data_IF_947183119698
#
_entry.id   IF_947183119698
#
_cell.length_a   1.000
_cell.length_b   1.000
_cell.length_c   1.000
_cell.angle_alpha   90.00
_cell.angle_beta   90.00
_cell.angle_gamma   90.00
#
_symmetry.space_group_name_H-M   'P 1'
#
loop_
_entity.id
_entity.type
_entity.pdbx_description
1 polymer ?
#
# COMPACT_ATOMS: atom_id res chain seq x y z
N UNK A 1 25.96 -28.17 -20.36
CA UNK A 1 26.07 -28.84 -18.68
C UNK A 1 26.10 -30.23 -18.37
N UNK A 2 26.83 -30.91 -18.51
CA UNK A 2 26.66 -32.94 -18.30
C UNK A 2 25.55 -33.02 -16.82
N UNK A 3 25.26 -33.85 -17.07
CA UNK A 3 24.33 -34.55 -15.93
C UNK A 3 25.19 -35.01 -14.30
N UNK A 4 26.25 -34.89 -14.52
CA UNK A 4 27.03 -34.58 -13.33
C UNK A 4 27.66 -33.28 -12.90
N UNK A 5 27.77 -32.75 -13.40
CA UNK A 5 27.82 -30.91 -13.53
C UNK A 5 26.66 -30.18 -12.94
N UNK A 6 25.94 -31.01 -12.94
CA UNK A 6 24.26 -30.57 -12.86
C UNK A 6 24.11 -31.18 -11.62
N UNK A 7 23.86 -31.98 -11.45
CA UNK A 7 23.99 -33.03 -9.52
C UNK A 7 24.74 -31.63 -8.97
N UNK A 8 25.91 -31.90 -9.08
CA UNK A 8 26.73 -31.14 -8.04
C UNK A 8 26.32 -29.63 -7.94
N UNK A 9 26.03 -28.60 -9.11
CA UNK A 9 25.31 -27.34 -9.26
C UNK A 9 23.92 -27.62 -8.38
N UNK A 10 23.40 -28.46 -8.44
CA UNK A 10 21.54 -28.45 -7.92
C UNK A 10 22.12 -28.76 -6.01
N UNK A 11 23.34 -29.76 -5.61
CA UNK A 11 23.08 -30.36 -4.14
C UNK A 11 23.83 -28.63 -3.66
N UNK A 12 25.01 -27.84 -4.57
CA UNK A 12 25.95 -26.86 -3.80
C UNK A 12 24.37 -25.67 -3.32
N UNK A 13 23.30 -25.70 -3.97
CA UNK A 13 22.39 -24.59 -4.19
C UNK A 13 21.26 -24.90 -2.50
N UNK A 14 21.85 -25.86 -1.97
CA UNK A 14 20.74 -26.65 -0.97
C UNK A 14 19.78 -25.61 0.41
N UNK A 15 21.21 -24.79 0.65
CA UNK A 15 21.14 -23.81 1.95
C UNK A 15 20.32 -22.05 1.21
N UNK A 16 20.59 -22.21 -0.08
CA UNK A 16 20.36 -21.13 -0.80
C UNK A 16 18.98 -20.85 -1.02
N UNK A 17 18.31 -22.51 -1.24
CA UNK A 17 16.80 -22.69 -1.03
C UNK A 17 16.34 -22.80 -0.05
N UNK A 18 16.35 -23.33 1.10
CA UNK A 18 16.08 -23.76 2.14
C UNK A 18 15.93 -22.05 2.94
N UNK A 19 17.13 -21.25 2.81
CA UNK A 19 16.93 -19.53 3.32
C UNK A 19 16.07 -19.16 2.59
N UNK A 20 15.43 -19.34 1.37
CA UNK A 20 14.32 -18.56 0.37
C UNK A 20 13.08 -19.42 1.24
N UNK A 21 12.84 -20.33 1.38
CA UNK A 21 11.54 -21.31 1.47
C UNK A 21 11.43 -20.83 3.26
N UNK A 22 11.93 -20.72 3.96
CA UNK A 22 11.88 -20.43 5.41
C UNK A 22 11.50 -18.72 5.46
N UNK A 23 12.28 -18.01 4.69
CA UNK A 23 11.53 -16.34 4.61
C UNK A 23 10.13 -16.32 3.88
N UNK A 24 9.72 -17.19 2.87
CA UNK A 24 8.42 -17.26 2.53
C UNK A 24 7.42 -17.76 4.05
N UNK A 25 7.68 -18.62 4.14
CA UNK A 25 7.14 -19.12 5.48
C UNK A 25 7.28 -18.50 6.74
N UNK A 26 8.19 -17.07 6.50
CA UNK A 26 8.43 -16.31 8.46
C UNK A 26 7.18 -15.48 8.00
N UNK A 27 7.21 -14.91 6.39
CA UNK A 27 6.72 -13.95 5.93
C UNK A 27 4.81 -14.04 6.26
N UNK A 28 4.83 -15.18 5.30
CA UNK A 28 3.47 -15.74 5.57
C UNK A 28 2.43 -15.99 7.07
N UNK A 29 3.40 -16.37 7.81
CA UNK A 29 3.09 -16.18 9.49
C UNK A 29 3.14 -15.09 9.74
N UNK A 30 3.67 -14.33 9.61
CA UNK A 30 3.78 -12.64 10.08
C UNK A 30 2.24 -11.44 9.29
N UNK A 31 1.71 -12.51 8.07
CA UNK A 31 0.54 -11.30 7.49
C UNK A 31 -0.81 -12.31 7.96
N UNK A 32 -0.36 -13.45 8.35
CA UNK A 32 -1.71 -14.02 9.29
C UNK A 32 -2.19 -13.38 11.01
N UNK A 33 -0.67 -13.46 11.22
CA UNK A 33 -0.31 -12.53 12.97
C UNK A 33 -1.06 -11.51 12.57
N UNK A 34 -0.87 -10.11 11.75
CA UNK A 34 -1.21 -8.88 12.12
C UNK A 34 -2.24 -8.80 11.41
N UNK A 35 -3.06 -9.61 10.40
CA UNK A 35 -4.63 -9.81 10.49
C UNK A 35 -5.14 -10.45 11.38
N UNK A 36 -5.05 -11.18 12.39
CA UNK A 36 -5.50 -11.51 13.61
C UNK A 36 -5.44 -10.79 14.32
N UNK A 37 -4.41 -9.56 14.95
CA UNK A 37 -4.22 -8.63 15.61
C UNK A 37 -5.22 -7.51 15.61
N UNK A 38 -5.33 -7.26 13.64
CA UNK A 38 -6.61 -6.50 13.89
C UNK A 38 -8.06 -6.34 13.75
N UNK A 39 -8.14 -8.30 13.78
CA UNK A 39 -9.19 -8.90 14.92
C UNK A 39 -10.78 -8.60 14.22
N UNK A 40 -11.63 -7.63 15.02
CA UNK A 40 -12.50 -7.10 14.15
C UNK A 40 -12.65 -6.16 13.25
N UNK A 41 -11.68 -5.42 13.31
CA UNK A 41 -11.48 -4.57 12.67
C UNK A 41 -11.68 -5.30 10.79
N UNK A 42 -11.47 -6.10 10.44
CA UNK A 42 -11.44 -6.71 9.27
C UNK A 42 -12.49 -7.83 8.64
N UNK A 43 -13.80 -8.44 10.19
CA UNK A 43 -14.35 -8.98 10.04
C UNK A 43 -15.48 -8.64 8.68
N UNK A 44 -15.73 -7.44 8.82
CA UNK A 44 -17.15 -7.01 7.80
C UNK A 44 -15.96 -7.13 6.25
N UNK A 45 -14.75 -7.11 6.25
CA UNK A 45 -14.20 -6.75 4.85
C UNK A 45 -13.94 -8.27 3.95
N UNK A 46 -13.55 -9.41 5.23
CA UNK A 46 -13.35 -11.08 5.07
C UNK A 46 -14.35 -11.24 4.52
N UNK A 47 -15.79 -11.26 5.37
CA UNK A 47 -16.60 -11.54 4.94
C UNK A 47 -17.07 -11.49 3.55
N UNK A 48 -16.58 -9.99 3.20
CA UNK A 48 -16.73 -9.59 1.97
C UNK A 48 -15.28 -10.40 1.00
N UNK A 49 -14.62 -10.74 1.34
CA UNK A 49 -13.52 -11.39 0.21
C UNK A 49 -14.31 -12.98 0.36
N UNK A 50 -14.74 -13.58 1.27
CA UNK A 50 -15.16 -14.85 1.67
C UNK A 50 -16.55 -15.41 -0.04
N UNK A 51 -17.46 -13.80 0.17
CA UNK A 51 -18.49 -13.84 -0.82
C UNK A 51 -17.96 -13.65 -2.05
N UNK A 52 -16.95 -12.63 -2.56
CA UNK A 52 -16.23 -12.38 -3.87
C UNK A 52 -15.83 -13.79 -4.09
N UNK A 53 -15.26 -14.25 -3.76
CA UNK A 53 -14.59 -15.60 -3.87
C UNK A 53 -15.27 -17.14 -4.19
N UNK A 54 -16.61 -16.72 -3.29
CA UNK A 54 -17.75 -17.59 -3.69
C UNK A 54 -18.42 -17.31 -5.20
N UNK A 55 -18.81 -16.47 -4.73
CA UNK A 55 -19.38 -15.84 -6.19
C UNK A 55 -18.33 -15.96 -7.73
N UNK A 56 -17.09 -16.25 -7.42
CA UNK A 56 -16.40 -16.63 -8.49
C UNK A 56 -15.84 -18.39 -8.36
N UNK A 57 -16.50 -18.99 -8.04
CA UNK A 57 -16.43 -20.40 -8.03
C UNK A 57 -14.90 -21.09 -7.17
N UNK A 58 -14.21 -19.77 -6.35
CA UNK A 58 -12.74 -20.40 -6.05
C UNK A 58 -13.40 -20.69 -4.57
N UNK A 59 -14.42 -20.48 -3.79
CA UNK A 59 -14.18 -20.83 -2.46
C UNK A 59 -15.70 -21.86 -2.37
N UNK A 60 -15.51 -22.69 -1.73
CA UNK A 60 -16.44 -23.22 -0.92
C UNK A 60 -16.59 -23.04 0.72
N UNK A 61 -17.14 -22.38 1.61
CA UNK A 61 -16.78 -21.87 2.65
C UNK A 61 -17.35 -23.21 3.52
N UNK A 62 -17.94 -23.99 3.57
CA UNK A 62 -18.40 -25.25 4.07
C UNK A 62 -17.41 -26.12 4.24
N UNK A 63 -16.55 -26.20 3.47
CA UNK A 63 -15.00 -27.42 2.77
C UNK A 63 -14.19 -26.76 3.35
N UNK A 64 -14.14 -25.74 3.63
CA UNK A 64 -12.99 -24.81 4.54
C UNK A 64 -13.18 -24.75 5.39
N UNK A 65 -14.34 -24.54 6.58
CA UNK A 65 -14.68 -24.65 7.59
C UNK A 65 -15.21 -22.79 8.09
N UNK A 66 -15.17 -22.44 6.94
CA UNK A 66 -15.31 -21.04 7.36
C UNK A 66 -16.34 -20.12 7.84
N UNK A 67 -16.66 -19.42 8.81
CA UNK A 67 -18.18 -19.07 8.62
C UNK A 67 -18.96 -18.82 7.97
N UNK A 68 -20.52 -19.18 8.15
CA UNK A 68 -21.33 -18.41 7.42
C UNK A 68 -22.12 -16.63 7.41
N UNK A 69 -22.97 -16.45 7.02
CA UNK A 69 -23.42 -15.04 6.87
C UNK A 69 -23.88 -14.58 8.27
N UNK A 70 -24.54 -15.67 9.09
CA UNK A 70 -24.88 -15.92 10.39
C UNK A 70 -23.96 -15.74 11.46
N UNK A 71 -22.56 -16.27 11.56
CA UNK A 71 -22.00 -16.71 12.43
C UNK A 71 -20.72 -15.54 11.90
N UNK A 72 -20.70 -14.79 10.46
CA UNK A 72 -19.61 -13.77 10.84
C UNK A 72 -20.71 -12.45 11.14
N UNK A 73 -21.93 -12.40 11.09
CA UNK A 73 -22.87 -11.33 12.15
C UNK A 73 -22.24 -11.59 13.14
N UNK A 74 -22.38 -12.65 14.02
CA UNK A 74 -22.50 -12.78 15.44
C UNK A 74 -20.99 -12.58 16.11
N UNK A 75 -20.06 -12.47 14.92
CA UNK A 75 -18.62 -12.61 15.77
C UNK A 75 -18.32 -10.53 15.12
N UNK A 76 -19.13 -10.07 14.26
CA UNK A 76 -19.04 -8.92 14.36
C UNK A 76 -19.63 -8.04 15.57
N UNK A 77 -21.23 -8.24 15.95
CA UNK A 77 -21.09 -8.39 17.37
C UNK A 77 -20.80 -8.19 18.55
N UNK A 78 -20.09 -9.45 18.28
CA UNK A 78 -19.20 -10.06 19.78
C UNK A 78 -17.92 -9.10 19.77
N UNK A 79 -17.63 -8.42 18.59
CA UNK A 79 -16.48 -8.01 18.13
C UNK A 79 -14.82 -8.35 18.06
N UNK A 80 -15.22 -9.85 17.52
CA UNK A 80 -14.80 -10.59 17.11
C UNK A 80 -14.16 -10.79 15.41
N UNK A 81 -12.77 -10.92 15.33
CA UNK A 81 -11.76 -11.35 14.05
C UNK A 81 -12.27 -12.30 13.46
N UNK A 82 -12.17 -13.21 12.88
CA UNK A 82 -11.73 -14.24 11.68
C UNK A 82 -10.32 -15.15 12.98
N UNK A 83 -10.14 -16.27 12.98
CA UNK A 83 -8.78 -16.95 13.76
C UNK A 83 -8.22 -16.97 12.78
N UNK A 84 -6.41 -17.31 13.34
CA UNK A 84 -5.47 -17.67 12.59
C UNK A 84 -5.77 -18.65 11.56
N UNK A 85 -5.89 -20.15 11.88
CA UNK A 85 -6.20 -20.88 10.55
C UNK A 85 -7.33 -20.49 9.79
N UNK A 86 -8.38 -19.96 9.70
CA UNK A 86 -9.49 -19.23 8.95
C UNK A 86 -8.49 -18.10 8.04
N UNK A 87 -7.73 -17.19 8.58
CA UNK A 87 -7.03 -16.13 7.96
C UNK A 87 -6.18 -17.46 6.49
N UNK A 88 -5.45 -17.95 7.08
CA UNK A 88 -4.28 -19.05 6.65
C UNK A 88 -5.11 -19.40 5.60
N UNK A 89 -6.37 -19.86 5.07
CA UNK A 89 -7.29 -20.63 4.43
C UNK A 89 -7.48 -18.97 3.44
N UNK A 90 -8.32 -18.11 3.89
CA UNK A 90 -8.61 -17.32 3.04
C UNK A 90 -7.14 -16.38 2.42
N UNK A 91 -6.01 -16.42 2.79
CA UNK A 91 -4.39 -15.71 2.62
C UNK A 91 -4.53 -16.99 1.09
N UNK A 92 -4.55 -18.18 1.25
CA UNK A 92 -4.23 -19.06 0.16
C UNK A 92 -4.86 -18.76 -1.00
N UNK A 93 -6.20 -18.85 -0.42
CA UNK A 93 -7.69 -18.23 -1.71
C UNK A 93 -7.50 -17.24 -2.49
N UNK A 94 -7.40 -16.01 -1.46
CA UNK A 94 -6.66 -14.64 -1.98
C UNK A 94 -5.27 -14.90 -3.10
N UNK A 95 -4.45 -15.45 -2.85
CA UNK A 95 -2.90 -15.78 -3.77
C UNK A 95 -3.39 -16.46 -4.79
N UNK A 96 -4.54 -17.80 -5.08
CA UNK A 96 -4.53 -18.08 -5.93
C UNK A 96 -5.77 -17.34 -6.83
N UNK A 97 -6.70 -16.70 -6.29
CA UNK A 97 -7.21 -15.58 -7.28
C UNK A 97 -6.53 -14.76 -7.96
N UNK A 98 -5.44 -14.27 -6.75
CA UNK A 98 -4.73 -12.88 -7.23
C UNK A 98 -4.05 -13.25 -8.78
N UNK A 99 -3.24 -14.45 -8.61
CA UNK A 99 -2.58 -15.24 -9.55
C UNK A 99 -3.00 -15.32 -11.02
N UNK A 100 -4.21 -15.66 -10.56
CA UNK A 100 -5.14 -15.98 -12.31
C UNK A 100 -5.15 -14.66 -12.94
N UNK A 101 -5.61 -13.80 -11.86
CA UNK A 101 -5.91 -12.69 -12.33
C UNK A 101 -4.69 -11.65 -12.89
N UNK A 102 -3.71 -12.08 -12.30
CA UNK A 102 -2.05 -11.31 -13.24
C UNK A 102 -2.00 -11.76 -13.93
N UNK A 103 -2.24 -13.53 -13.92
CA UNK A 103 -1.57 -13.95 -15.51
C UNK A 103 -2.65 -13.85 -16.31
N UNK A 104 -3.42 -13.07 -16.55
CA UNK A 104 -4.11 -13.02 -17.50
C UNK A 104 -4.36 -11.37 -17.68
N UNK A 105 -3.53 -10.83 -17.23
CA UNK A 105 -2.75 -9.41 -17.40
C UNK A 105 -1.98 -9.50 -18.40
N UNK A 106 -1.30 -8.23 -18.85
CA UNK A 106 0.16 -7.78 -19.37
C UNK A 106 1.30 -7.46 -18.92
N UNK A 107 1.15 -7.46 -16.77
CA UNK A 107 1.39 -7.31 -15.62
C UNK A 107 2.99 -8.13 -16.08
N UNK A 108 2.82 -9.20 -15.61
CA UNK A 108 3.60 -9.80 -16.06
C UNK A 108 4.86 -10.22 -16.90
N UNK A 109 4.73 -9.64 -18.19
CA UNK A 109 5.33 -9.27 -19.09
C UNK A 109 6.17 -8.04 -19.14
N UNK A 110 5.53 -7.55 -18.37
CA UNK A 110 6.74 -5.84 -18.07
C UNK A 110 7.82 -6.06 -17.71
N UNK A 111 8.84 -5.28 -18.29
CA UNK A 111 10.45 -5.15 -18.08
C UNK A 111 10.81 -4.61 -16.30
N UNK A 112 10.16 -3.93 -16.07
CA UNK A 112 9.89 -3.15 -15.11
C UNK A 112 9.58 -4.07 -13.53
N UNK A 113 8.77 -5.05 -13.92
CA UNK A 113 8.39 -6.74 -13.08
C UNK A 113 9.81 -7.42 -12.92
N UNK A 114 11.04 -7.35 -13.95
CA UNK A 114 12.00 -8.67 -14.25
C UNK A 114 12.62 -9.08 -12.88
N UNK A 115 13.28 -7.81 -12.34
CA UNK A 115 13.50 -8.64 -11.17
C UNK A 115 13.35 -9.75 -10.08
N UNK A 116 11.85 -9.90 -10.29
CA UNK A 116 10.71 -10.60 -9.63
C UNK A 116 11.39 -11.57 -10.19
N UNK A 117 11.59 -11.94 -11.34
CA UNK A 117 11.85 -13.39 -11.78
C UNK A 117 13.70 -13.89 -11.40
N UNK A 118 14.30 -12.48 -11.71
CA UNK A 118 15.96 -12.96 -10.87
C UNK A 118 15.97 -13.32 -9.29
N UNK A 119 15.20 -12.13 -8.39
CA UNK A 119 15.40 -12.56 -7.42
C UNK A 119 14.50 -14.10 -6.51
N UNK A 120 14.12 -14.76 -7.70
CA UNK A 120 13.21 -16.30 -7.20
C UNK A 120 14.30 -17.16 -7.28
N UNK A 121 15.36 -16.84 -8.34
CA UNK A 121 16.39 -18.17 -8.84
C UNK A 121 17.68 -18.01 -7.21
N UNK A 122 18.00 -19.07 -6.94
CA UNK A 122 19.31 -19.16 -6.08
C UNK A 122 20.40 -18.57 -6.20
N UNK A 123 21.10 -17.55 -5.61
CA UNK A 123 22.64 -17.00 -6.31
C UNK A 123 23.57 -18.16 -7.20
N UNK A 124 23.71 -19.41 -6.95
CA UNK A 124 24.62 -20.62 -7.18
C UNK A 124 23.77 -20.40 -9.45
N UNK A 125 22.92 -20.29 -9.06
CA UNK A 125 22.19 -20.80 -10.29
C UNK A 125 21.99 -19.32 -11.21
N UNK A 126 21.72 -18.49 -10.83
CA UNK A 126 22.02 -17.41 -11.12
C UNK A 126 23.62 -16.64 -11.75
N UNK A 127 24.41 -17.34 -11.27
CA UNK A 127 25.62 -17.00 -11.91
C UNK A 127 26.44 -17.58 -12.72
N UNK A 128 25.54 -18.68 -13.49
CA UNK A 128 25.51 -19.46 -14.58
C UNK A 128 24.45 -19.44 -15.57
N UNK A 129 23.27 -19.10 -15.11
CA UNK A 129 22.19 -19.24 -16.45
C UNK A 129 21.34 -17.74 -16.17
N UNK A 130 21.81 -16.97 -15.80
CA UNK A 130 21.42 -15.11 -15.74
C UNK A 130 20.88 -14.78 -17.30
N UNK A 131 21.32 -15.20 -18.10
CA UNK A 131 21.03 -14.90 -19.22
C UNK A 131 20.40 -15.61 -20.05
N UNK A 132 19.49 -16.68 -19.62
CA UNK A 132 18.79 -17.71 -19.61
C UNK A 132 17.26 -17.45 -19.78
N UNK A 133 17.05 -16.72 -17.89
CA UNK A 133 16.01 -16.14 -17.71
C UNK A 133 14.88 -15.07 -18.44
N UNK A 134 15.23 -14.36 -19.34
CA UNK A 134 14.10 -13.80 -20.43
C UNK A 134 13.55 -14.81 -21.12
N UNK A 135 14.46 -16.46 -21.48
CA UNK A 135 13.82 -17.12 -22.22
C UNK A 135 13.21 -18.25 -21.47
N UNK A 136 13.08 -18.16 -20.10
CA UNK A 136 12.50 -19.04 -19.03
C UNK A 136 10.71 -19.55 -19.43
N UNK A 137 10.57 -20.72 -19.67
CA UNK A 137 8.66 -20.80 -20.35
C UNK A 137 7.97 -20.54 -19.16
N UNK A 138 8.59 -20.63 -17.83
CA UNK A 138 7.21 -20.34 -17.20
C UNK A 138 7.58 -18.88 -16.26
N UNK A 139 8.50 -18.01 -17.29
CA UNK A 139 8.59 -16.24 -16.93
C UNK A 139 7.31 -15.82 -15.84
N UNK A 140 5.87 -15.72 -17.03
CA UNK A 140 4.81 -14.76 -16.77
C UNK A 140 4.33 -15.87 -15.15
N UNK A 141 4.66 -17.46 -15.30
CA UNK A 141 4.22 -17.65 -14.06
C UNK A 141 4.66 -17.41 -12.57
N UNK A 142 6.17 -17.11 -12.50
CA UNK A 142 7.30 -17.15 -11.81
C UNK A 142 6.99 -15.78 -10.88
N UNK A 143 6.90 -15.00 -12.54
CA UNK A 143 6.68 -13.28 -11.70
C UNK A 143 5.48 -13.08 -11.19
N UNK A 144 4.04 -13.54 -11.87
CA UNK A 144 3.10 -13.70 -11.20
C UNK A 144 3.07 -14.23 -9.34
N UNK A 145 3.57 -15.65 -9.63
CA UNK A 145 3.55 -15.75 -8.23
C UNK A 145 4.44 -14.69 -6.84
N UNK A 146 5.57 -14.72 -7.05
CA UNK A 146 6.50 -13.31 -6.88
C UNK A 146 6.12 -12.60 -6.42
N UNK A 147 5.18 -11.63 -7.06
CA UNK A 147 4.67 -10.41 -7.20
C UNK A 147 3.67 -10.67 -6.01
N UNK A 148 2.51 -11.69 -6.73
CA UNK A 148 1.28 -11.78 -5.43
C UNK A 148 1.75 -12.61 -3.96
N UNK A 149 2.79 -13.16 -3.90
CA UNK A 149 3.60 -13.40 -2.08
C UNK A 149 3.70 -12.20 -1.81
N UNK A 150 4.60 -11.50 -2.40
CA UNK A 150 5.17 -10.47 -1.43
C UNK A 150 4.09 -9.20 -1.37
N UNK A 151 2.97 -8.78 -2.59
CA UNK A 151 2.21 -8.08 -2.37
C UNK A 151 1.06 -8.63 -0.88
N UNK A 152 0.73 -9.93 -0.93
CA UNK A 152 0.03 -10.41 -0.36
C UNK A 152 0.26 -10.97 1.39
N UNK A 153 1.72 -11.45 1.31
CA UNK A 153 2.66 -11.47 2.66
C UNK A 153 2.36 -9.91 3.50
N UNK A 154 2.76 -8.82 2.37
CA UNK A 154 2.90 -7.51 3.06
C UNK A 154 1.87 -6.70 3.20
N UNK A 155 0.87 -6.97 2.22
CA UNK A 155 -0.26 -6.07 2.40
C UNK A 155 -1.74 -6.46 3.08
N UNK A 156 -1.57 -7.83 3.26
CA UNK A 156 -2.62 -8.98 3.54
C UNK A 156 -3.70 -9.30 2.45
N UNK A 157 -5.02 -9.95 2.78
CA UNK A 157 -5.57 -11.14 2.42
C UNK A 157 -6.48 -9.92 0.89
N UNK A 158 -7.42 -8.40 1.96
CA UNK A 158 -7.87 -7.99 1.12
C UNK A 158 -7.53 -6.16 0.91
N UNK A 159 -6.06 -5.73 0.73
CA UNK A 159 -5.59 -4.46 0.36
C UNK A 159 -6.10 -4.46 -1.41
N UNK A 160 -6.02 -5.47 -1.97
CA UNK A 160 -5.85 -5.32 -3.53
C UNK A 160 -7.60 -4.90 -3.86
N UNK A 161 -8.41 -5.65 -3.16
CA UNK A 161 -9.85 -5.81 -3.42
C UNK A 161 -10.81 -4.40 -3.08
N UNK A 162 -9.92 -4.27 -1.63
CA UNK A 162 -10.39 -2.72 -1.10
C UNK A 162 -10.05 -1.60 -2.42
N UNK A 163 -8.48 -1.89 -2.73
CA UNK A 163 -8.09 -0.53 -3.36
C UNK A 163 -8.57 -0.35 -4.96
N UNK A 164 -8.84 -1.78 -5.48
CA UNK A 164 -10.24 -1.89 -6.55
C UNK A 164 -11.24 -1.47 -6.28
N UNK A 165 -12.05 -1.75 -5.28
CA UNK A 165 -13.18 -1.25 -4.70
C UNK A 165 -13.90 0.77 -4.62
N UNK A 166 -12.53 0.96 -4.25
CA UNK A 166 -12.44 2.51 -3.94
C UNK A 166 -11.91 3.53 -5.11
N UNK A 167 -11.19 2.98 -6.10
CA UNK A 167 -10.75 3.49 -7.31
C UNK A 167 -11.09 2.84 -8.52
N UNK A 168 -11.94 2.05 -8.51
CA UNK A 168 -12.23 1.19 -10.08
C UNK A 168 -11.08 0.36 -10.53
N UNK A 169 -9.94 0.45 -10.02
CA UNK A 169 -9.13 0.05 -10.62
C UNK A 169 -8.80 -1.64 -10.60
N UNK A 170 -8.08 -1.78 -11.61
CA UNK A 170 -8.32 -3.54 -12.09
C UNK A 170 -6.84 -4.16 -11.38
N UNK A 171 -6.86 -5.55 -10.54
CA UNK A 171 -6.04 -6.05 -9.86
C UNK A 171 -4.73 -5.87 -10.43
N UNK A 172 -4.34 -5.95 -11.64
CA UNK A 172 -2.85 -5.54 -12.00
C UNK A 172 -2.72 -4.13 -11.89
N UNK A 173 -3.40 -2.97 -11.88
CA UNK A 173 -3.37 -1.54 -11.80
C UNK A 173 -3.00 -1.43 -10.34
N UNK A 174 -3.46 -2.21 -9.33
CA UNK A 174 -3.16 -2.34 -8.38
C UNK A 174 -1.93 -2.49 -7.87
N UNK A 175 -1.50 -3.99 -8.24
CA UNK A 175 -0.23 -4.54 -7.94
C UNK A 175 0.94 -4.19 -8.43
N UNK A 176 1.01 -3.33 -9.91
CA UNK A 176 1.98 -2.60 -10.26
C UNK A 176 1.82 -1.10 -9.68
N UNK A 177 0.81 -0.37 -9.20
CA UNK A 177 1.16 0.74 -8.59
C UNK A 177 1.09 0.43 -6.74
N UNK A 178 1.06 -0.79 -6.47
CA UNK A 178 2.01 -1.14 -5.09
C UNK A 178 3.70 -1.91 -5.83
N UNK A 179 4.03 -2.08 -6.33
CA UNK A 179 5.19 -2.36 -6.61
C UNK A 179 5.86 -1.48 -6.53
N UNK A 180 5.55 -0.51 -7.47
CA UNK A 180 6.55 0.83 -7.54
C UNK A 180 6.28 1.77 -6.60
N UNK A 181 5.48 1.84 -5.60
CA UNK A 181 5.53 2.53 -4.43
C UNK A 181 6.15 1.60 -3.70
N UNK A 182 6.58 0.05 -3.49
CA UNK A 182 7.26 -0.47 -2.14
C UNK A 182 8.33 -0.40 -3.04
N UNK A 183 8.51 -0.12 -4.09
CA UNK A 183 10.01 -0.18 -4.76
C UNK A 183 10.81 1.35 -4.31
N UNK A 184 10.00 2.07 -4.72
CA UNK A 184 10.12 3.96 -4.22
C UNK A 184 10.61 4.39 -2.58
N UNK A 185 9.50 3.33 -2.09
CA UNK A 185 10.38 3.11 -0.29
C UNK A 185 11.53 1.97 0.35
N UNK A 186 11.58 1.29 -0.65
CA UNK A 186 12.35 -0.20 -0.43
C UNK A 186 12.10 -0.40 1.00
N UNK A 187 10.62 -0.61 0.96
CA UNK A 187 9.72 -1.73 1.54
C UNK A 187 10.30 -2.61 2.02
N UNK A 188 10.95 -3.74 1.19
CA UNK A 188 11.87 -5.11 2.16
C UNK A 188 13.05 -4.62 2.10
N UNK A 189 13.91 -3.74 2.24
CA UNK A 189 14.89 -3.30 3.62
C UNK A 189 14.01 -2.81 5.06
N UNK A 190 12.99 -1.88 4.70
CA UNK A 190 12.10 -2.00 6.25
C UNK A 190 11.38 -3.00 6.65
N UNK A 191 10.90 -3.62 5.86
CA UNK A 191 10.17 -4.76 6.47
C UNK A 191 11.55 -5.74 7.39
N UNK A 192 12.47 -6.08 6.45
CA UNK A 192 13.90 -6.46 7.17
C UNK A 192 14.35 -5.60 7.96
N UNK A 193 14.49 -4.45 8.08
CA UNK A 193 14.88 -3.85 9.64
C UNK A 193 14.03 -4.28 10.56
N UNK A 194 12.47 -4.03 10.60
CA UNK A 194 11.74 -4.58 11.57
C UNK A 194 11.73 -5.82 11.78
N UNK A 195 11.99 -6.69 11.05
CA UNK A 195 11.94 -7.87 11.44
C UNK A 195 13.75 -8.75 12.16
N UNK A 196 14.49 -7.70 12.08
CA UNK A 196 16.05 -8.06 12.20
C UNK A 196 15.73 -7.74 14.18
N UNK A 197 14.79 -6.96 14.35
CA UNK A 197 13.92 -7.15 15.78
C UNK A 197 13.06 -7.29 16.82
N UNK A 198 13.15 -8.68 16.11
CA UNK A 198 12.43 -9.97 16.26
C UNK A 198 12.81 -10.46 18.03
N UNK A 199 12.49 -10.85 18.43
CA UNK A 199 13.44 -11.46 19.96
C UNK A 199 14.21 -9.98 20.62
N UNK A 200 14.36 -8.88 20.17
CA UNK A 200 14.98 -7.84 20.73
C UNK A 200 14.36 -6.80 21.01
N UNK A 201 13.05 -6.28 20.72
CA UNK A 201 11.94 -5.33 21.20
C UNK A 201 10.31 -6.45 21.04
N UNK A 202 9.57 -6.36 22.75
CA UNK A 202 8.28 -6.84 22.64
C UNK A 202 7.55 -6.78 20.94
N UNK A 203 7.39 -7.82 21.20
CA UNK A 203 6.38 -8.48 19.95
C UNK A 203 5.31 -7.65 19.93
N UNK A 204 4.35 -6.77 20.78
CA UNK A 204 3.16 -5.79 20.09
C UNK A 204 3.95 -5.00 20.04
N UNK A 205 5.48 -4.28 20.16
CA UNK A 205 5.75 -2.97 19.59
C UNK A 205 6.17 -3.35 17.77
N UNK A 206 6.83 -4.51 18.35
CA UNK A 206 7.27 -4.93 16.42
C UNK A 206 5.93 -4.92 15.42
N UNK A 207 4.77 -5.72 15.78
CA UNK A 207 3.69 -5.44 15.48
C UNK A 207 2.98 -4.13 15.21
N UNK A 208 3.45 -3.30 15.94
CA UNK A 208 2.90 -2.02 15.69
C UNK A 208 3.51 -1.12 14.66
N UNK A 209 4.90 -1.94 14.72
CA UNK A 209 6.01 -0.37 13.64
C UNK A 209 5.25 -1.87 12.12
N UNK A 210 4.98 -2.87 12.09
CA UNK A 210 4.59 -3.79 10.79
C UNK A 210 3.50 -3.25 10.14
N UNK A 211 2.26 -2.65 11.28
CA UNK A 211 1.19 -2.03 11.00
C UNK A 211 1.43 -0.90 10.51
N UNK A 212 2.07 -0.03 11.28
CA UNK A 212 2.60 1.33 10.48
C UNK A 212 3.15 1.35 9.01
N UNK A 213 4.31 0.16 9.12
CA UNK A 213 4.51 0.21 7.35
C UNK A 213 3.73 -0.28 6.50
N UNK A 214 2.89 -0.97 6.76
CA UNK A 214 1.31 -1.78 5.80
C UNK A 214 0.55 0.02 5.76
N UNK A 215 0.46 0.84 7.17
CA UNK A 215 -0.31 1.87 6.90
C UNK A 215 0.08 2.60 5.36
N UNK A 216 1.60 3.34 5.76
CA UNK A 216 2.06 3.90 5.01
C UNK A 216 2.08 3.65 3.29
N UNK A 217 2.55 2.47 3.18
CA UNK A 217 2.48 1.80 2.01
C UNK A 217 1.18 1.99 1.63
N UNK A 218 -0.27 1.78 2.21
CA UNK A 218 -1.31 1.69 1.40
C UNK A 218 -1.63 3.26 1.50
N UNK A 219 -0.95 4.04 1.93
CA UNK A 219 -1.71 5.25 1.65
C UNK A 219 -0.54 5.89 0.26
N UNK A 220 0.82 5.54 0.44
CA UNK A 220 1.14 5.46 -1.02
C UNK A 220 0.93 5.11 -2.20
N UNK A 221 0.39 3.67 -2.22
CA UNK A 221 -0.20 3.20 -3.24
C UNK A 221 -1.09 3.49 -3.90
N UNK A 222 -1.81 4.75 -3.67
CA UNK A 222 -3.12 5.02 -4.18
C UNK A 222 -2.99 6.59 -5.03
N UNK A 223 -1.75 7.00 -4.34
CA UNK A 223 -0.58 8.26 -5.08
C UNK A 223 -0.22 7.84 -5.98
N UNK A 224 0.39 6.39 -6.47
CA UNK A 224 1.51 6.16 -7.16
C UNK A 224 0.36 5.63 -8.28
N UNK A 225 -0.55 4.90 -7.77
CA UNK A 225 -1.80 4.31 -8.83
C UNK A 225 -1.95 5.46 -10.18
N UNK A 226 -2.66 6.71 -9.37
CA UNK A 226 -3.01 7.72 -9.81
C UNK A 226 -2.36 7.74 -11.15
N UNK A 227 -1.17 7.56 -11.25
CA UNK A 227 -0.18 8.29 -12.27
C UNK A 227 0.23 7.08 -13.15
N UNK A 228 -0.11 6.07 -12.49
CA UNK A 228 -0.23 4.77 -13.18
C UNK A 228 -0.97 4.24 -14.18
N UNK A 229 -2.40 4.64 -13.68
CA UNK A 229 -3.21 4.46 -14.59
C UNK A 229 -3.49 5.75 -15.63
N UNK A 230 -2.75 7.00 -15.76
CA UNK A 230 -2.32 7.71 -16.61
C UNK A 230 -1.29 7.13 -17.96
N UNK A 231 -0.68 5.87 -17.52
CA UNK A 231 0.28 5.24 -18.34
C UNK A 231 1.56 5.58 -18.02
N UNK A 232 1.80 5.92 -17.26
CA UNK A 232 3.40 6.28 -16.57
C UNK A 232 4.00 4.33 -16.20
N UNK A 233 4.92 4.19 -16.47
CA UNK A 233 5.88 2.93 -16.41
C UNK A 233 6.05 2.79 -14.85
N UNK A 234 6.51 1.70 -13.87
CA UNK A 234 6.76 1.47 -12.93
C UNK A 234 8.20 1.79 -13.23
N UNK A 235 9.38 2.10 -13.81
CA UNK A 235 10.83 2.25 -13.66
C UNK A 235 10.39 3.50 -13.79
N UNK A 236 9.84 4.63 -14.46
CA UNK A 236 9.51 5.81 -14.24
C UNK A 236 9.02 6.38 -13.31
N UNK A 237 7.93 5.13 -12.67
CA UNK A 237 7.29 6.13 -10.94
C UNK A 237 8.25 6.44 -10.36
N UNK A 238 9.23 4.55 -10.38
CA UNK A 238 10.43 4.68 -9.15
C UNK A 238 11.58 5.67 -9.70
N UNK A 239 12.03 6.79 -10.29
CA UNK A 239 12.87 7.22 -10.75
C UNK A 239 11.99 8.64 -9.87
N UNK A 240 10.73 9.20 -10.51
CA UNK A 240 10.36 10.29 -10.50
C UNK A 240 10.01 11.04 -8.69
N UNK A 241 9.64 9.84 -8.21
CA UNK A 241 9.16 9.84 -6.75
C UNK A 241 10.68 9.72 -5.88
N UNK A 242 11.92 8.63 -6.08
CA UNK A 242 12.63 8.03 -5.48
C UNK A 242 12.92 9.13 -4.56
N UNK A 243 14.01 10.45 -5.67
CA UNK A 243 14.61 11.39 -4.95
C UNK A 243 13.92 12.39 -3.66
N UNK A 244 12.63 12.02 -3.81
CA UNK A 244 11.84 13.37 -2.85
C UNK A 244 12.14 12.30 -1.67
N UNK A 245 11.54 11.08 -2.25
CA UNK A 245 11.08 10.24 -0.72
C UNK A 245 12.67 9.64 -0.16
N UNK A 246 13.48 9.05 -0.63
CA UNK A 246 14.77 9.01 -0.18
C UNK A 246 15.44 10.21 0.81
N UNK A 247 15.46 11.53 0.21
CA UNK A 247 15.65 12.26 0.62
C UNK A 247 15.09 12.64 2.39
N UNK A 248 13.65 12.34 2.12
CA UNK A 248 12.88 12.68 3.53
C UNK A 248 13.26 11.49 4.14
N UNK A 249 13.20 9.98 3.69
CA UNK A 249 13.97 8.72 4.66
C UNK A 249 15.27 9.48 5.21
N UNK A 250 15.83 10.10 4.53
CA UNK A 250 17.43 10.01 4.71
C UNK A 250 17.27 11.55 6.00
N UNK A 251 16.39 12.28 5.37
CA UNK A 251 16.50 13.44 6.89
C UNK A 251 15.88 12.82 8.14
N UNK A 252 14.60 11.87 8.32
CA UNK A 252 14.14 11.35 9.34
C UNK A 252 15.36 10.46 10.06
N UNK A 253 15.98 9.87 9.07
CA UNK A 253 17.22 8.51 9.90
C UNK A 253 18.61 9.28 10.26
N UNK A 254 18.36 10.67 9.72
CA UNK A 254 19.45 11.61 10.51
C UNK A 254 20.16 11.62 11.97
N UNK A 255 21.20 10.45 12.28
CA UNK A 255 21.75 10.16 13.73
C UNK A 255 20.89 9.89 14.29
N UNK A 256 20.27 8.66 13.73
CA UNK A 256 18.86 7.53 14.32
C UNK A 256 19.89 6.30 13.90
N UNK A 257 20.07 5.57 13.86
CA UNK A 257 19.80 4.08 13.86
C UNK A 257 19.35 2.90 14.69
N UNK A 258 19.24 1.66 14.08
CA UNK A 258 18.52 0.54 14.19
C UNK A 258 16.76 1.25 14.77
N UNK A 259 15.96 0.19 16.10
CA UNK A 259 15.06 0.02 16.42
C UNK A 259 14.64 1.87 16.59
N UNK A 260 15.20 2.78 16.80
CA UNK A 260 15.31 4.31 17.07
C UNK A 260 14.76 4.88 15.47
N UNK A 261 15.43 4.35 14.55
CA UNK A 261 15.82 5.01 13.05
C UNK A 261 14.10 4.32 12.58
N UNK A 262 13.79 3.12 12.92
CA UNK A 262 13.11 2.84 12.21
C UNK A 262 11.31 3.20 12.98
N UNK A 263 11.32 3.55 13.95
CA UNK A 263 10.10 3.91 14.74
C UNK A 263 10.12 5.02 14.52
N UNK A 264 11.39 6.21 14.33
CA UNK A 264 11.15 7.48 13.42
C UNK A 264 10.26 7.63 12.78
N UNK A 265 10.65 6.57 11.51
CA UNK A 265 10.43 6.62 9.69
C UNK A 265 9.01 6.25 10.07
N UNK A 266 8.44 5.20 11.05
CA UNK A 266 6.83 4.80 11.30
C UNK A 266 6.56 5.81 12.01
N UNK A 267 6.77 6.72 12.81
CA UNK A 267 5.83 7.87 13.42
C UNK A 267 6.12 8.94 12.25
N UNK A 268 7.15 9.24 11.88
CA UNK A 268 6.98 10.23 10.77
C UNK A 268 6.45 10.21 9.63
N UNK A 269 5.78 8.78 9.22
CA UNK A 269 5.00 8.13 7.94
C UNK A 269 4.67 8.98 7.30
N UNK A 270 3.50 10.25 7.80
CA UNK A 270 2.93 11.32 7.42
C UNK A 270 4.05 11.98 6.42
N UNK A 271 4.60 12.54 6.65
CA UNK A 271 5.85 13.47 5.86
C UNK A 271 6.58 12.43 4.43
N UNK A 272 6.46 11.35 4.64
CA UNK A 272 7.28 10.18 3.60
C UNK A 272 5.91 10.09 2.56
N UNK A 273 4.79 9.72 3.12
CA UNK A 273 3.52 10.17 2.13
C UNK A 273 3.19 11.43 1.46
N UNK A 274 3.19 12.31 2.05
CA UNK A 274 3.58 13.62 1.89
C UNK A 274 4.69 13.91 0.36
N UNK A 275 5.70 13.55 0.80
CA UNK A 275 6.87 12.94 -0.12
C UNK A 275 6.12 12.55 -1.91
N UNK A 276 5.43 11.84 -1.93
CA UNK A 276 4.87 11.21 -3.20
C UNK A 276 3.77 12.66 -3.72
N UNK A 277 2.69 12.92 -2.47
CA UNK A 277 2.00 13.85 -2.81
C UNK A 277 2.74 15.68 -3.61
N UNK A 278 3.49 15.72 -2.66
CA UNK A 278 4.60 16.98 -3.35
C UNK A 278 4.62 16.25 -5.00
N UNK A 279 5.18 15.40 -5.02
CA UNK A 279 5.57 14.35 -6.57
C UNK A 279 4.68 15.01 -7.64
N UNK A 280 3.69 14.30 -7.10
CA UNK A 280 2.44 14.45 -7.87
C UNK A 280 1.73 16.01 -8.09
N UNK A 281 1.34 16.85 -7.32
CA UNK A 281 1.84 18.33 -7.45
C UNK A 281 2.21 18.95 -8.33
N UNK A 282 3.62 18.65 -7.79
CA UNK A 282 4.96 19.08 -9.10
C UNK A 282 4.07 18.97 -10.08
N UNK A 283 3.76 17.54 -10.28
CA UNK A 283 4.12 17.22 -11.85
C UNK A 283 2.26 17.65 -12.65
N UNK A 284 1.73 17.47 -11.86
CA UNK A 284 0.28 18.37 -11.97
C UNK A 284 0.04 19.71 -12.36
N UNK A 285 1.05 20.36 -11.38
CA UNK A 285 1.29 22.33 -11.86
C UNK A 285 2.74 22.60 -13.19
N UNK A 286 3.08 21.55 -13.21
CA UNK A 286 4.12 21.73 -14.39
C UNK A 286 5.29 22.01 -13.96
N UNK A 287 5.44 22.50 -12.20
CA UNK A 287 6.67 23.10 -11.39
C UNK A 287 7.67 22.58 -11.03
N UNK A 288 8.95 22.90 -10.88
CA UNK A 288 9.90 22.24 -9.83
C UNK A 288 9.61 22.03 -8.81
N UNK A 289 9.72 20.98 -7.81
CA UNK A 289 9.56 20.71 -6.77
C UNK A 289 9.78 21.15 -5.48
N UNK A 290 10.48 22.06 -5.67
CA UNK A 290 11.16 23.30 -4.80
C UNK A 290 10.26 24.01 -4.69
N UNK A 291 9.83 25.11 -5.84
CA UNK A 291 8.97 25.96 -5.87
C UNK A 291 7.25 25.48 -5.19
N UNK A 292 6.92 24.22 -5.34
CA UNK A 292 6.18 23.86 -4.77
C UNK A 292 5.65 23.14 -3.52
N UNK A 293 7.56 23.23 -2.58
CA UNK A 293 7.25 22.62 -1.83
C UNK A 293 7.42 24.14 -0.92
N UNK A 294 7.57 25.36 -1.53
CA UNK A 294 7.85 26.63 -0.86
C UNK A 294 6.51 27.14 -1.16
N UNK A 295 5.31 26.85 -2.18
CA UNK A 295 3.91 27.56 -2.05
C UNK A 295 3.14 26.43 -1.11
N UNK A 296 3.40 25.53 -0.98
CA UNK A 296 2.97 24.97 -0.07
C UNK A 296 3.00 25.21 1.63
N UNK A 297 4.18 25.55 2.09
CA UNK A 297 4.42 26.30 2.99
C UNK A 297 3.39 27.07 3.44
N UNK A 298 3.50 28.16 2.39
CA UNK A 298 3.09 29.64 2.26
C UNK A 298 1.34 29.11 2.64
N UNK A 299 0.62 27.84 1.86
CA UNK A 299 -0.79 27.77 1.73
C UNK A 299 -0.78 27.32 3.44
N UNK A 300 -0.37 26.44 3.87
CA UNK A 300 -0.34 25.62 5.00
C UNK A 300 -0.45 26.62 6.42
N UNK A 301 0.31 27.73 6.23
CA UNK A 301 0.01 29.25 7.09
C UNK A 301 -1.47 29.89 6.80
N UNK A 302 -2.31 29.46 5.90
CA UNK A 302 -3.07 30.34 5.78
C UNK A 302 -4.37 29.55 5.78
N UNK A 303 -4.44 27.89 5.72
CA UNK A 303 -4.93 27.08 5.68
C UNK A 303 -4.82 25.39 5.71
N UNK A 304 -5.52 24.75 6.82
CA UNK A 304 -5.22 23.25 7.52
C UNK A 304 -5.68 22.54 7.05
N UNK A 305 -5.30 22.19 5.28
CA UNK A 305 -5.92 21.64 4.56
C UNK A 305 -5.48 19.49 5.23
N UNK A 306 -4.10 19.92 5.93
CA UNK A 306 -3.87 18.54 6.40
C UNK A 306 -4.32 17.70 7.35
N UNK A 307 -5.02 18.59 8.06
CA UNK A 307 -6.20 18.30 9.82
C UNK A 307 -7.58 17.73 8.37
N UNK A 308 -8.08 18.47 7.38
CA UNK A 308 -8.88 17.82 6.68
C UNK A 308 -8.95 16.73 6.20
N UNK A 309 -7.40 16.49 5.35
CA UNK A 309 -6.89 14.96 5.01
C UNK A 309 -6.57 13.82 5.80
N UNK A 310 -6.34 14.36 6.60
CA UNK A 310 -6.29 13.28 8.23
C UNK A 310 -7.60 12.77 8.74
N UNK A 311 -9.16 13.88 8.77
CA UNK A 311 -9.52 13.67 8.91
C UNK A 311 -10.86 12.63 7.92
N UNK A 312 -10.65 13.18 7.06
CA UNK A 312 -11.12 11.97 6.09
C UNK A 312 -10.21 10.45 5.81
N UNK A 313 -9.39 10.63 5.89
CA UNK A 313 -8.43 9.40 6.16
C UNK A 313 -8.73 8.69 6.91
N UNK A 314 -9.67 8.81 8.43
CA UNK A 314 -10.30 8.86 9.87
C UNK A 314 -11.37 7.94 9.54
N UNK A 315 -12.19 8.35 7.98
CA UNK A 315 -13.87 8.13 7.94
C UNK A 315 -13.65 6.42 8.26
N UNK A 316 -15.09 5.96 8.34
CA UNK A 316 -14.86 4.18 8.35
C UNK A 316 -15.64 3.86 6.94
N UNK A 317 -14.29 2.89 6.24
CA UNK A 317 -14.62 2.43 5.81
C UNK A 317 -15.31 0.98 5.39
N UNK A 318 -16.25 0.78 6.29
CA UNK A 318 -16.83 -0.26 6.80
C UNK A 318 -17.61 -1.13 5.28
N UNK A 319 -18.15 -0.44 4.79
CA UNK A 319 -18.64 -1.50 2.99
C UNK A 319 -17.91 -0.67 1.72
N UNK A 320 -18.29 -1.05 0.42
CA UNK A 320 -17.47 -0.59 -1.00
C UNK A 320 -18.00 0.67 -1.31
N UNK A 321 -19.65 0.94 -0.54
CA UNK A 321 -19.85 2.71 -0.55
C UNK A 321 -19.22 3.66 0.05
N UNK A 322 -19.10 3.17 1.57
CA UNK A 322 -18.26 4.74 1.80
C UNK A 322 -16.76 4.54 2.13
N UNK A 323 -15.63 3.47 1.01
CA UNK A 323 -14.97 3.21 1.07
C UNK A 323 -14.84 4.49 -0.42
N UNK A 324 -15.75 3.97 -1.47
CA UNK A 324 -16.03 4.94 -2.55
C UNK A 324 -15.86 6.31 -1.80
N UNK A 325 -17.08 7.02 -0.96
CA UNK A 325 -16.93 8.52 -0.29
C UNK A 325 -15.69 8.70 -0.03
N UNK A 326 -15.63 8.08 0.57
CA UNK A 326 -14.25 8.54 1.23
C UNK A 326 -13.12 8.54 -0.28
N UNK A 327 -12.69 7.84 -0.44
CA UNK A 327 -11.95 8.26 -1.49
C UNK A 327 -12.37 9.55 -2.73
N UNK A 328 -13.69 9.77 -2.66
CA UNK A 328 -13.90 10.67 -3.51
C UNK A 328 -13.81 12.00 -3.16
N UNK A 329 -13.80 12.32 -1.36
CA UNK A 329 -13.44 13.32 -0.78
C UNK A 329 -12.05 13.54 -0.48
N UNK A 330 -11.48 12.33 -0.88
CA UNK A 330 -9.71 12.26 -0.49
C UNK A 330 -9.64 12.93 -1.95
N UNK A 331 -10.17 12.35 -3.65
CA UNK A 331 -9.98 13.23 -4.55
C UNK A 331 -10.14 14.68 -4.60
N UNK A 332 -11.13 14.96 -3.89
CA UNK A 332 -11.63 16.54 -3.93
C UNK A 332 -10.89 17.70 -3.22
N UNK A 333 -9.96 17.40 -2.24
CA UNK A 333 -9.54 17.39 -1.31
C UNK A 333 -7.89 17.66 -2.25
N UNK A 334 -7.41 16.91 -2.76
CA UNK A 334 -6.71 16.86 -3.77
C UNK A 334 -6.96 17.82 -4.39
N UNK A 335 -7.98 17.99 -5.42
CA UNK A 335 -8.29 18.94 -6.55
C UNK A 335 -8.12 20.19 -6.54
N UNK A 336 -8.50 20.76 -4.76
CA UNK A 336 -8.74 21.88 -4.30
C UNK A 336 -7.09 22.47 -3.30
N UNK A 337 -6.40 21.59 -3.01
CA UNK A 337 -5.39 21.65 -2.85
C UNK A 337 -4.32 22.32 -4.61
N UNK A 338 -4.46 21.48 -5.19
CA UNK A 338 -4.04 21.91 -6.71
C UNK A 338 -4.39 23.07 -6.92
N UNK A 339 -5.62 23.67 -6.81
CA UNK A 339 -6.47 24.58 -7.31
C UNK A 339 -5.09 25.97 -6.90
N UNK A 340 -5.39 26.02 -5.00
CA UNK A 340 -4.92 26.47 -4.53
C UNK A 340 -3.56 27.04 -5.03
N UNK A 341 -3.04 25.89 -5.27
CA UNK A 341 -1.26 25.80 -5.16
C UNK A 341 -0.63 26.46 -6.37
N UNK A 342 -1.77 26.17 -7.29
CA UNK A 342 -1.47 27.42 -8.80
C UNK A 342 -1.93 28.72 -9.20
N UNK A 343 -2.50 29.39 -7.81
CA UNK A 343 -2.67 30.48 -7.38
C UNK A 343 -1.62 31.35 -6.66
N UNK A 344 -1.43 30.65 -5.68
CA UNK A 344 -0.02 30.46 -5.11
C UNK A 344 1.36 30.79 -6.19
N UNK A 345 1.22 29.65 -6.99
CA UNK A 345 2.27 30.05 -7.67
C UNK A 345 1.94 31.00 -9.03
N UNK A 346 1.03 31.59 -9.62
CA UNK A 346 1.10 32.37 -10.07
C UNK A 346 0.50 34.15 -9.42
N UNK A 347 1.49 33.57 -7.94
CA UNK A 347 1.63 35.50 -6.85
C UNK A 347 0.71 35.56 -6.60
N UNK A 348 -0.75 34.91 -6.26
CA UNK A 348 -2.13 35.62 -6.11
C UNK A 348 -1.89 34.36 -4.40
N UNK A 349 -2.58 35.23 -3.28
CA UNK A 349 -2.82 34.33 -2.35
C UNK A 349 -4.39 34.18 -1.78
N UNK A 350 -4.83 33.11 -1.79
CA UNK A 350 -5.92 32.64 -1.57
C UNK A 350 -6.67 33.43 -0.42
N UNK A 351 -8.15 34.06 -0.21
CA UNK A 351 -8.52 34.58 1.14
C UNK A 351 -9.34 33.42 1.61
N UNK A 352 -8.38 33.04 2.66
CA UNK A 352 -8.74 32.02 3.17
C UNK A 352 -9.84 31.94 4.90
N UNK A 353 -10.15 33.44 5.34
CA UNK A 353 -10.02 33.56 6.02
C UNK A 353 -11.44 33.15 6.41
N UNK A 354 -13.22 33.40 5.38
CA UNK A 354 -14.07 32.40 5.93
C UNK A 354 -13.61 30.57 5.70
N UNK A 355 -12.59 30.50 4.63
CA UNK A 355 -12.51 28.59 4.81
C UNK A 355 -12.24 28.19 5.72
N UNK A 356 -11.50 29.48 6.52
CA UNK A 356 -10.57 28.61 7.90
C UNK A 356 -11.83 28.75 9.01
N UNK A 357 -12.93 29.51 9.22
CA UNK A 357 -13.97 29.45 10.04
C UNK A 357 -14.60 28.00 9.97
N UNK A 358 -14.84 27.89 8.99
CA UNK A 358 -15.42 26.73 8.74
C UNK A 358 -14.59 25.74 8.86
N UNK A 359 -13.45 25.60 8.55
CA UNK A 359 -12.77 24.13 8.75
C UNK A 359 -12.43 24.31 10.87
N UNK A 360 -12.49 25.22 11.45
CA UNK A 360 -12.78 25.61 12.73
C UNK A 360 -13.79 25.05 13.17
N UNK A 361 -14.75 25.32 12.70
CA UNK A 361 -16.36 24.13 13.25
C UNK A 361 -15.98 23.30 12.51
N UNK A 362 -15.88 22.39 11.97
CA UNK A 362 -15.43 21.33 11.80
C UNK A 362 -14.48 20.62 12.46
N UNK A 363 -13.44 21.05 12.84
CA UNK A 363 -12.11 20.76 13.81
C UNK A 363 -13.26 20.74 15.41
N UNK A 364 -13.68 21.68 15.66
CA UNK A 364 -14.94 21.62 17.21
C UNK A 364 -16.27 20.34 16.82
N UNK A 365 -16.80 19.96 16.02
CA UNK A 365 -17.57 19.13 16.40
C UNK A 365 -16.61 17.35 16.12
N UNK A 366 -16.88 17.06 17.28
CA UNK A 366 -16.55 15.42 17.09
C UNK A 366 -17.63 14.58 17.58
N UNK A 367 -17.87 13.50 17.25
CA UNK A 367 -17.28 12.73 16.19
C UNK A 367 -17.02 13.28 14.88
N UNK A 368 -16.11 13.30 13.66
CA UNK A 368 -16.27 13.77 12.66
C UNK A 368 -16.98 12.55 11.51
N UNK A 369 -18.06 13.24 11.01
CA UNK A 369 -18.84 11.78 10.11
C UNK A 369 -18.70 12.78 8.87
N UNK A 370 -18.72 11.26 7.77
CA UNK A 370 -18.96 11.50 6.06
C UNK A 370 -19.60 12.62 5.81
N UNK A 371 -20.93 12.58 6.43
CA UNK A 371 -22.03 13.89 6.31
C UNK A 371 -21.23 15.29 5.78
N UNK A 372 -20.60 15.60 7.53
CA UNK A 372 -20.14 16.34 7.65
C UNK A 372 -18.97 16.83 7.26
N UNK A 373 -18.13 15.76 6.90
CA UNK A 373 -16.78 16.42 5.94
C UNK A 373 -16.96 16.61 4.57
N UNK A 374 -18.12 16.03 4.24
CA UNK A 374 -18.60 16.02 2.78
C UNK A 374 -18.97 17.86 2.85
N UNK A 375 -20.23 17.92 3.58
CA UNK A 375 -20.92 19.51 3.21
C UNK A 375 -19.71 20.34 3.59
N UNK A 376 -18.72 20.32 4.68
CA UNK A 376 -17.54 21.52 5.09
C UNK A 376 -16.64 21.22 3.79
N UNK A 377 -16.02 20.51 3.46
CA UNK A 377 -15.38 20.44 1.98
C UNK A 377 -16.40 21.09 0.66
N UNK A 378 -17.08 20.59 0.74
CA UNK A 378 -17.99 21.63 -0.35
C UNK A 378 -18.03 22.99 -0.33
N UNK A 379 -18.04 23.33 1.03
CA UNK A 379 -18.38 24.61 1.54
C UNK A 379 -16.83 25.31 1.19
N UNK A 380 -16.07 25.12 1.76
CA UNK A 380 -14.71 25.60 1.59
C UNK A 380 -14.39 25.82 0.01
N UNK A 381 -14.73 24.79 -0.78
CA UNK A 381 -14.12 24.77 -2.45
C UNK A 381 -14.72 25.97 -3.13
N UNK A 382 -16.74 26.25 -2.42
CA UNK A 382 -17.50 27.22 -2.52
C UNK A 382 -16.46 29.02 -2.53
N UNK A 383 -16.13 28.81 -1.02
CA UNK A 383 -15.33 29.80 -0.32
C UNK A 383 -14.18 30.23 -1.44
N UNK A 384 -13.46 29.55 -1.53
CA UNK A 384 -12.20 29.13 -2.47
C UNK A 384 -11.92 29.32 -3.74
N UNK A 385 -12.79 29.14 -4.56
CA UNK A 385 -12.84 28.83 -6.09
C UNK A 385 -13.57 29.13 -6.78
N UNK A 386 -14.67 30.24 -6.17
CA UNK A 386 -15.59 30.87 -6.78
C UNK A 386 -15.35 32.23 -6.40
#
# INVERSE_FOLDING_TARGET
>A
MTGKQRDVLLASMTDAVASLVLADNYQQTQAIALEAAAGAGLIEVHGRLIRHLEARGALHRSIEFLPDDKGLAERAQQKRGLTAPEIAVLLAYAKIALKETLLASSLPDSEDVHQLLVAYFPAPLLAHCRELLPAHPLRRDIIATQLVNRLVNRMGTTFVMQLGDETGASAAQVAGAWYAASSVLDAEALWQEIESLDLVIDATRQLALMTGLRAMLAAATPLVLTQHLRGTRIAQLMTEYGSAVVATIGRIRQGRSGAVAITALIDERAAIVAAFERVNLARACGCPLNDVTEALAILEGRIDLDWLAAAVSRLPAGNRWQARARAQLGSELAGLRQHLLRQVLGGSLPATAEASVVLDELKGNEPQDLAMLSAGLAEIRRLLVL
#
